data_IF_182276549470
#
_entry.id   IF_182276549470
#
_cell.length_a   1.000
_cell.length_b   1.000
_cell.length_c   1.000
_cell.angle_alpha   90.00
_cell.angle_beta   90.00
_cell.angle_gamma   90.00
#
_symmetry.space_group_name_H-M   'P 1'
#
loop_
_entity.id
_entity.type
_entity.pdbx_description
1 polymer ?
#
# COMPACT_ATOMS: atom_id res chain seq x y z
N UNK A 1 7.07 -20.50 -0.93
CA UNK A 1 6.92 -19.46 -0.87
C UNK A 1 5.65 -18.83 -0.40
N UNK A 2 6.04 -18.14 1.19
CA UNK A 2 3.85 -18.19 1.61
C UNK A 2 4.50 -17.06 2.16
N UNK A 3 4.78 -15.58 2.50
CA UNK A 3 5.03 -14.74 2.80
C UNK A 3 3.26 -13.75 2.98
N UNK A 4 3.54 -13.99 4.34
CA UNK A 4 2.06 -13.13 5.10
C UNK A 4 1.83 -12.33 4.46
N UNK A 5 0.92 -11.97 4.05
CA UNK A 5 0.30 -9.98 3.59
C UNK A 5 -0.82 -9.78 4.43
N UNK A 6 -0.24 -9.83 5.70
CA UNK A 6 -1.26 -9.59 6.64
C UNK A 6 -0.85 -9.05 8.31
N UNK A 7 0.47 -8.56 8.09
CA UNK A 7 1.57 -7.74 8.95
C UNK A 7 1.14 -6.06 9.05
N UNK A 8 0.95 -5.71 7.90
CA UNK A 8 0.93 -4.44 7.75
C UNK A 8 -0.72 -3.36 7.80
N UNK A 9 -1.74 -4.41 7.87
CA UNK A 9 -2.70 -4.19 8.09
C UNK A 9 -3.01 -4.15 9.59
N UNK A 10 -2.84 -5.55 10.54
CA UNK A 10 -2.73 -5.55 12.13
C UNK A 10 -2.06 -4.51 12.74
N UNK A 11 -0.87 -4.13 12.42
CA UNK A 11 -0.10 -3.22 13.06
C UNK A 11 -0.47 -1.62 13.26
N UNK A 12 -0.78 -1.64 12.03
CA UNK A 12 -1.46 -0.06 11.89
C UNK A 12 -3.11 0.01 12.76
N UNK A 13 -4.16 -1.21 12.48
CA UNK A 13 -5.34 -1.29 12.76
C UNK A 13 -4.91 -1.33 14.61
N UNK A 14 -4.09 -2.12 15.23
CA UNK A 14 -3.97 -1.72 16.65
C UNK A 14 -3.43 -0.69 16.90
N UNK A 15 -2.80 0.32 16.42
CA UNK A 15 -2.39 1.77 16.96
C UNK A 15 -3.56 2.27 16.87
N UNK A 16 -4.45 2.32 15.61
CA UNK A 16 -5.60 3.25 15.65
C UNK A 16 -6.76 2.83 16.61
N UNK A 17 -6.58 1.32 16.66
CA UNK A 17 -7.92 0.85 17.95
C UNK A 17 -7.63 1.51 19.10
N UNK A 18 -6.20 0.93 19.25
CA UNK A 18 -5.64 1.37 20.93
C UNK A 18 -5.44 2.87 21.21
N UNK A 19 -5.70 3.68 20.53
CA UNK A 19 -5.78 5.17 20.84
C UNK A 19 -7.62 5.56 20.23
N UNK A 20 -8.41 4.77 19.53
CA UNK A 20 -9.78 4.93 19.56
C UNK A 20 -10.51 4.42 20.67
N UNK A 21 -10.03 3.63 21.47
CA UNK A 21 -10.59 3.00 22.67
C UNK A 21 -10.59 3.84 23.44
N UNK A 22 -9.86 4.71 24.04
CA UNK A 22 -9.94 5.74 25.17
C UNK A 22 -11.19 6.87 24.94
N UNK A 23 -11.02 7.13 23.44
CA UNK A 23 -11.80 8.10 22.99
C UNK A 23 -13.22 7.45 23.10
N UNK A 24 -13.62 6.40 22.44
CA UNK A 24 -15.06 5.58 22.44
C UNK A 24 -15.38 5.20 24.27
N UNK A 25 -14.16 5.55 24.97
CA UNK A 25 -14.95 4.87 26.31
C UNK A 25 -15.24 6.29 27.19
N UNK A 26 -14.39 7.66 26.74
CA UNK A 26 -14.72 9.02 27.69
C UNK A 26 -15.67 9.66 26.30
N UNK A 27 -16.27 9.23 25.42
CA UNK A 27 -17.58 9.90 24.18
C UNK A 27 -18.52 9.40 25.34
N UNK A 28 -18.30 8.22 25.68
CA UNK A 28 -19.61 7.16 25.72
C UNK A 28 -20.10 7.66 27.48
N UNK A 29 -19.23 7.41 28.16
CA UNK A 29 -19.35 8.75 29.48
C UNK A 29 -19.79 9.65 29.67
N UNK A 30 -18.94 10.85 28.72
CA UNK A 30 -19.31 11.97 28.78
C UNK A 30 -20.82 12.12 27.98
N UNK A 31 -21.48 11.66 27.34
CA UNK A 31 -22.32 10.86 26.99
C UNK A 31 -23.83 10.52 27.80
N UNK A 32 -23.55 10.21 28.69
CA UNK A 32 -24.08 9.57 29.81
C UNK A 32 -24.45 10.07 30.85
N UNK A 33 -23.31 10.99 31.04
CA UNK A 33 -23.48 11.93 32.29
C UNK A 33 -23.57 13.74 32.22
N UNK A 34 -23.40 13.44 30.76
CA UNK A 34 -23.72 15.07 30.05
C UNK A 34 -25.37 15.43 30.60
N UNK A 35 -26.53 14.41 30.73
CA UNK A 35 -28.17 14.46 31.20
C UNK A 35 -27.85 14.99 33.13
N UNK A 36 -26.62 14.64 33.72
CA UNK A 36 -26.22 15.15 35.12
C UNK A 36 -26.26 16.77 35.14
N UNK A 37 -26.32 17.60 34.65
CA UNK A 37 -26.36 18.78 34.30
C UNK A 37 -28.03 18.94 34.59
N UNK A 38 -28.76 18.30 34.37
CA UNK A 38 -30.56 19.15 34.80
C UNK A 38 -30.65 17.82 35.80
N UNK A 39 -29.88 17.43 36.62
CA UNK A 39 -29.57 16.88 38.22
C UNK A 39 -30.05 17.64 39.64
N UNK A 40 -30.80 17.31 40.49
CA UNK A 40 -30.92 17.81 41.48
C UNK A 40 -29.57 18.39 42.48
N UNK A 41 -28.88 17.82 42.08
CA UNK A 41 -27.23 18.50 43.07
C UNK A 41 -26.60 19.93 42.67
N UNK A 42 -27.13 20.67 41.89
CA UNK A 42 -27.11 22.22 41.62
C UNK A 42 -25.28 22.15 40.93
N UNK A 43 -25.63 23.22 40.01
CA UNK A 43 -24.21 23.59 39.15
C UNK A 43 -23.35 24.82 39.80
N UNK A 44 -22.43 24.53 39.72
CA UNK A 44 -21.05 25.51 40.14
C UNK A 44 -20.63 25.69 39.23
N UNK A 45 -19.89 26.72 38.72
CA UNK A 45 -19.51 27.15 37.31
C UNK A 45 -18.20 27.15 37.52
N UNK A 46 -17.20 27.01 38.53
CA UNK A 46 -15.99 27.14 38.77
C UNK A 46 -15.44 25.52 38.67
N UNK A 47 -15.93 24.32 39.39
CA UNK A 47 -15.85 23.22 39.74
C UNK A 47 -16.75 22.36 38.23
N UNK A 48 -17.34 22.51 37.70
CA UNK A 48 -17.86 22.18 36.09
C UNK A 48 -16.93 22.61 35.37
N UNK A 49 -16.63 23.80 34.94
CA UNK A 49 -15.51 24.32 34.35
C UNK A 49 -14.14 23.54 34.21
N UNK A 50 -13.92 23.28 35.14
CA UNK A 50 -12.50 22.74 35.35
C UNK A 50 -12.61 21.18 35.18
N UNK A 51 -13.68 20.29 35.86
CA UNK A 51 -13.56 19.03 35.18
C UNK A 51 -14.24 18.65 33.60
N UNK A 52 -15.13 19.30 33.03
CA UNK A 52 -15.18 19.39 31.68
C UNK A 52 -13.89 19.93 30.83
N UNK A 53 -13.24 21.06 31.39
CA UNK A 53 -11.44 21.25 30.53
C UNK A 53 -11.09 19.81 30.68
N UNK A 54 -10.93 19.34 32.44
CA UNK A 54 -10.30 17.90 32.13
C UNK A 54 -10.77 17.30 31.40
N UNK A 55 -11.75 17.09 30.92
CA UNK A 55 -12.31 15.40 30.24
C UNK A 55 -12.16 15.95 28.75
N UNK A 56 -12.01 17.48 28.05
CA UNK A 56 -12.40 17.67 27.11
C UNK A 56 -10.93 17.98 26.21
N UNK A 57 -10.21 18.39 26.81
CA UNK A 57 -8.91 19.15 26.20
C UNK A 57 -8.38 17.76 26.29
N UNK A 58 -7.79 16.58 26.67
CA UNK A 58 -7.02 15.22 26.45
C UNK A 58 -8.22 14.51 25.43
N UNK A 59 -9.53 14.70 25.55
CA UNK A 59 -10.12 14.33 24.75
C UNK A 59 -9.68 14.54 23.45
N UNK A 60 -9.77 16.19 23.39
CA UNK A 60 -9.66 16.55 22.12
C UNK A 60 -8.70 16.49 21.67
N UNK A 61 -7.61 16.57 22.34
CA UNK A 61 -6.02 16.39 22.12
C UNK A 61 -5.63 15.03 21.41
N UNK A 62 -6.32 13.94 21.79
CA UNK A 62 -6.53 12.64 21.21
C UNK A 62 -6.87 12.59 20.18
N UNK A 63 -7.99 13.19 19.99
CA UNK A 63 -8.92 13.08 18.93
C UNK A 63 -8.03 13.70 17.48
N UNK A 64 -7.56 14.55 17.60
CA UNK A 64 -6.67 15.05 17.32
C UNK A 64 -5.40 14.35 16.50
N UNK A 65 -4.60 13.58 17.52
CA UNK A 65 -3.91 12.85 16.99
C UNK A 65 -4.19 11.59 16.43
N UNK A 66 -5.01 11.46 16.88
CA UNK A 66 -5.74 9.68 16.51
C UNK A 66 -6.02 10.16 14.31
N UNK A 67 -6.78 11.07 14.64
CA UNK A 67 -7.00 11.61 13.44
C UNK A 67 -5.95 11.86 12.48
N UNK A 68 -4.72 12.41 12.85
CA UNK A 68 -3.65 12.85 11.69
C UNK A 68 -2.93 11.34 11.80
N UNK A 69 -2.98 10.62 12.73
CA UNK A 69 -2.07 9.46 12.41
C UNK A 69 -2.92 8.20 11.33
N UNK A 70 -4.53 8.55 11.53
CA UNK A 70 -5.14 7.81 10.45
C UNK A 70 -5.30 8.46 9.18
N UNK A 71 -5.04 9.53 9.16
CA UNK A 71 -5.18 10.62 7.54
C UNK A 71 -3.24 10.08 7.01
N UNK A 72 -2.08 9.78 8.11
CA UNK A 72 -0.71 9.82 7.65
C UNK A 72 -0.54 8.56 7.07
N UNK A 73 -1.08 7.75 7.70
CA UNK A 73 -1.55 6.09 7.28
C UNK A 73 -1.79 6.08 5.39
N UNK A 74 -3.76 6.64 5.41
CA UNK A 74 -4.09 6.90 4.13
C UNK A 74 -3.04 7.70 3.25
N UNK A 75 -2.26 8.24 3.15
CA UNK A 75 -0.99 8.99 2.66
C UNK A 75 -0.04 8.12 2.13
N UNK A 76 0.51 7.57 3.36
CA UNK A 76 1.73 6.57 3.28
C UNK A 76 1.11 4.93 2.24
N UNK A 77 0.01 4.27 2.47
CA UNK A 77 -0.52 3.15 1.32
C UNK A 77 -1.09 3.68 0.29
N UNK A 78 -1.51 5.03 -0.14
CA UNK A 78 -1.49 5.44 -1.44
C UNK A 78 -0.20 5.82 -2.20
N UNK A 79 0.99 6.23 -2.13
CA UNK A 79 2.29 6.13 -2.54
C UNK A 79 2.85 5.14 -2.50
N UNK A 80 2.49 4.18 -1.51
CA UNK A 80 3.60 2.49 -1.89
C UNK A 80 2.03 2.37 -2.96
N UNK A 81 1.17 2.20 -3.13
CA UNK A 81 0.17 1.37 -4.34
C UNK A 81 0.42 2.28 -5.38
N UNK A 82 0.67 3.13 -5.87
CA UNK A 82 1.16 4.22 -6.92
C UNK A 82 2.39 3.56 -7.09
N UNK A 83 3.06 3.45 -6.09
CA UNK A 83 4.70 3.00 -6.50
C UNK A 83 4.65 1.53 -7.70
N UNK A 84 3.78 0.90 -6.71
CA UNK A 84 4.03 -0.89 -6.77
C UNK A 84 3.42 -0.65 -8.63
N UNK A 85 1.99 0.40 -8.17
CA UNK A 85 1.38 0.13 -9.91
C UNK A 85 2.40 0.62 -10.85
N UNK A 86 3.19 1.42 -10.84
CA UNK A 86 3.91 2.25 -12.04
C UNK A 86 5.19 1.24 -12.24
N UNK A 87 5.57 0.31 -10.91
CA UNK A 87 6.64 -0.58 -11.65
C UNK A 87 5.87 -2.00 -11.99
N UNK A 88 4.86 -2.43 -11.67
CA UNK A 88 3.71 -3.38 -12.48
C UNK A 88 3.75 -2.94 -13.70
N UNK A 89 3.55 -1.68 -14.30
CA UNK A 89 3.12 -1.34 -15.87
C UNK A 89 4.42 -1.62 -16.45
N UNK A 90 5.51 -0.74 -15.79
CA UNK A 90 6.91 -0.61 -16.55
C UNK A 90 7.43 -2.14 -16.22
N UNK A 91 6.96 -3.30 -15.35
CA UNK A 91 7.45 -4.83 -15.88
C UNK A 91 6.65 -5.56 -16.78
N UNK A 92 5.43 -4.67 -17.32
CA UNK A 92 4.51 -5.03 -18.39
C UNK A 92 4.74 -4.59 -19.44
N UNK A 93 5.38 -3.61 -19.41
CA UNK A 93 6.14 -2.62 -21.39
C UNK A 93 7.27 -3.30 -21.06
N UNK A 94 8.20 -3.34 -20.25
CA UNK A 94 9.40 -4.59 -20.76
C UNK A 94 9.23 -5.97 -20.60
N UNK A 95 7.97 -6.83 -20.74
CA UNK A 95 8.12 -8.12 -21.18
C UNK A 95 7.05 -7.69 -22.46
N UNK A 96 6.36 -7.11 -21.99
CA UNK A 96 5.75 -6.45 -24.24
C UNK A 96 7.09 -6.33 -25.18
N UNK A 97 7.62 -5.63 -24.79
CA UNK A 97 8.88 -5.30 -25.46
C UNK A 97 9.69 -6.50 -25.72
N UNK A 98 10.31 -7.54 -24.94
CA UNK A 98 11.13 -8.88 -24.69
C UNK A 98 10.31 -9.33 -25.63
N UNK A 99 9.08 -9.37 -25.49
CA UNK A 99 7.75 -10.42 -26.72
C UNK A 99 8.13 -10.16 -28.25
N UNK A 100 8.40 -8.51 -28.76
CA UNK A 100 8.39 -8.30 -30.01
C UNK A 100 9.54 -8.39 -30.39
N UNK A 101 10.83 -8.60 -29.52
CA UNK A 101 12.37 -8.56 -30.40
C UNK A 101 12.33 -10.48 -30.47
N UNK A 102 11.55 -10.77 -30.09
CA UNK A 102 12.00 -12.29 -30.36
C UNK A 102 10.92 -12.73 -31.37
N UNK A 103 10.00 -12.02 -31.69
CA UNK A 103 9.13 -12.28 -33.10
C UNK A 103 9.91 -11.38 -34.45
N UNK A 104 10.70 -10.82 -34.49
CA UNK A 104 11.34 -10.02 -35.45
C UNK A 104 12.73 -10.56 -35.85
N UNK A 105 13.10 -11.42 -34.77
CA UNK A 105 14.42 -12.48 -34.93
C UNK A 105 14.16 -13.73 -35.84
N UNK A 106 12.57 -14.05 -35.94
CA UNK A 106 11.96 -15.22 -36.48
C UNK A 106 11.58 -14.65 -38.14
N UNK A 107 11.42 -13.75 -38.15
CA UNK A 107 10.90 -13.49 -39.21
C UNK A 107 12.15 -12.73 -40.48
N UNK A 108 13.47 -12.75 -40.17
CA UNK A 108 14.55 -12.13 -40.69
C UNK A 108 15.19 -13.67 -41.45
N UNK A 109 14.94 -15.05 -40.88
CA UNK A 109 15.42 -16.29 -40.83
C UNK A 109 15.32 -16.89 -42.87
N UNK A 110 13.85 -16.38 -43.19
CA UNK A 110 13.26 -17.29 -44.27
C UNK A 110 13.36 -16.31 -45.94
N UNK A 111 14.36 -15.73 -45.69
CA UNK A 111 14.73 -15.15 -47.11
C UNK A 111 16.36 -15.69 -47.89
N UNK A 112 16.82 -16.73 -47.23
CA UNK A 112 18.30 -17.17 -47.91
C UNK A 112 17.27 -18.73 -49.04
N UNK A 113 17.17 -18.41 -50.36
CA UNK A 113 17.15 -18.96 -51.60
C UNK A 113 18.31 -20.33 -51.12
N UNK A 114 18.21 -21.91 -51.30
CA UNK A 114 19.54 -22.58 -51.83
C UNK A 114 18.78 -23.23 -53.06
N UNK A 115 18.95 -22.71 -54.20
CA UNK A 115 19.01 -23.74 -55.29
C UNK A 115 20.41 -22.84 -56.01
N UNK A 116 21.57 -23.54 -55.91
CA UNK A 116 22.64 -23.24 -56.69
C UNK A 116 23.58 -25.02 -55.94
N UNK A 117 23.34 -26.04 -57.49
CA UNK A 117 24.23 -26.79 -58.07
C UNK A 117 25.02 -27.98 -57.03
N UNK A 118 24.87 -29.06 -56.61
CA UNK A 118 25.76 -30.11 -56.82
C UNK A 118 26.48 -30.30 -57.86
N UNK A 119 27.70 -30.42 -58.06
CA UNK A 119 28.88 -31.35 -58.79
C UNK A 119 29.64 -31.20 -58.54
N UNK A 120 30.85 -31.80 -58.55
CA UNK A 120 31.78 -32.08 -58.74
C UNK A 120 33.22 -32.72 -57.69
N UNK A 121 33.46 -33.71 -57.87
CA UNK A 121 34.19 -34.60 -57.77
C UNK A 121 36.18 -34.20 -57.99
N UNK A 122 37.06 -34.39 -57.15
CA UNK A 122 38.12 -34.71 -57.41
C UNK A 122 38.57 -35.39 -56.11
N UNK A 123 39.64 -36.40 -56.08
CA UNK A 123 40.25 -36.97 -54.95
C UNK A 123 41.87 -36.62 -55.55
N UNK A 124 42.81 -36.81 -54.62
CA UNK A 124 44.34 -37.06 -54.35
C UNK A 124 45.44 -35.52 -55.00
N UNK A 125 46.29 -35.47 -53.92
CA UNK A 125 47.45 -35.40 -53.82
C UNK A 125 47.92 -35.71 -51.64
N UNK A 126 48.69 -36.44 -51.51
CA UNK A 126 50.14 -36.83 -51.92
C UNK A 126 50.93 -37.80 -51.54
N UNK A 127 51.43 -38.82 -52.47
CA UNK A 127 52.08 -39.83 -51.95
C UNK A 127 53.62 -39.55 -52.10
N UNK A 128 54.39 -40.04 -51.34
CA UNK A 128 55.70 -40.54 -51.81
C UNK A 128 55.88 -41.80 -51.26
#
# INVERSE_FOLDING_TARGET
MEQDRTIFDKDTFLDLTVNMIPLFIMAFFFVLFLPMVYGPFGWDSTYSLLQIGLILVPFGLLAILTYFSAVAIEGDANETEAREAAEADAEAEAAAEAETVDEEADAEADTADPDADADVKTETVDEE
#
